data_IF_369678313212
#
_entry.id   IF_369678313212
#
_cell.length_a   1.000
_cell.length_b   1.000
_cell.length_c   1.000
_cell.angle_alpha   90.00
_cell.angle_beta   90.00
_cell.angle_gamma   90.00
#
_symmetry.space_group_name_H-M   'P 1'
#
loop_
_entity.id
_entity.type
_entity.pdbx_description
1 polymer ?
#
# COMPACT_ATOMS: atom_id res chain seq x y z
N UNK A 1 10.32 39.31 28.94
CA UNK A 1 11.30 38.96 28.61
C UNK A 1 11.72 38.30 27.54
N UNK A 2 12.06 38.07 26.52
CA UNK A 2 11.77 37.95 25.08
C UNK A 2 13.55 37.27 24.43
N UNK A 3 13.64 36.04 24.78
CA UNK A 3 14.89 35.76 24.19
C UNK A 3 14.41 35.50 22.67
N UNK A 4 14.96 35.81 22.00
CA UNK A 4 15.79 35.57 20.17
C UNK A 4 16.77 34.37 20.76
N UNK A 5 16.89 34.00 19.96
CA UNK A 5 18.33 33.18 19.55
C UNK A 5 18.04 33.26 17.79
N UNK A 6 19.25 34.08 17.77
CA UNK A 6 19.79 34.14 15.79
C UNK A 6 20.63 32.75 15.50
N UNK A 7 19.81 32.58 14.57
CA UNK A 7 20.62 31.55 13.67
C UNK A 7 21.26 32.36 12.08
N UNK A 8 22.38 32.99 12.46
CA UNK A 8 23.44 33.37 11.85
C UNK A 8 23.87 32.06 11.40
N UNK A 9 24.67 31.88 10.64
CA UNK A 9 26.00 31.04 9.60
C UNK A 9 26.23 30.03 9.85
N UNK A 10 26.03 29.25 9.40
CA UNK A 10 27.18 28.59 8.73
C UNK A 10 27.09 28.46 6.61
N UNK A 11 27.53 29.05 6.10
CA UNK A 11 27.58 28.86 4.66
C UNK A 11 29.24 28.80 4.60
N UNK A 12 30.05 27.70 3.48
CA UNK A 12 31.40 28.01 3.33
C UNK A 12 31.47 26.25 4.08
N UNK A 13 30.92 25.11 2.77
CA UNK A 13 32.55 24.25 2.46
C UNK A 13 32.06 23.83 1.25
N UNK A 14 32.59 24.15 0.30
CA UNK A 14 32.98 23.89 -1.15
C UNK A 14 34.40 23.57 -1.47
N UNK A 15 34.55 22.99 -2.29
CA UNK A 15 36.21 22.45 -3.17
C UNK A 15 36.68 21.09 -2.44
N UNK A 16 36.70 20.02 -3.13
CA UNK A 16 37.63 20.17 -4.38
C UNK A 16 37.77 18.83 -4.79
N UNK A 17 37.89 17.92 -5.66
CA UNK A 17 38.32 17.14 -6.41
C UNK A 17 37.71 17.43 -7.94
N UNK A 18 38.59 18.21 -9.03
CA UNK A 18 39.89 17.29 -9.14
C UNK A 18 39.59 16.69 -10.70
N UNK A 19 39.89 16.93 -11.96
CA UNK A 19 39.87 16.31 -13.19
C UNK A 19 41.20 16.08 -13.45
N UNK A 20 41.02 14.59 -13.82
CA UNK A 20 42.37 13.89 -14.82
C UNK A 20 41.88 12.56 -14.33
N UNK A 21 41.72 11.65 -15.37
CA UNK A 21 42.29 11.66 -16.90
C UNK A 21 41.83 9.99 -17.73
N UNK A 22 41.93 10.94 -19.16
CA UNK A 22 41.18 10.32 -20.46
C UNK A 22 42.07 9.31 -20.55
N UNK A 23 42.05 8.02 -20.58
CA UNK A 23 42.70 7.31 -21.07
C UNK A 23 42.28 5.88 -22.05
N UNK A 24 42.24 6.17 -23.41
CA UNK A 24 41.40 4.99 -24.40
C UNK A 24 41.80 3.51 -23.92
N UNK A 25 40.84 2.57 -24.40
CA UNK A 25 41.40 0.96 -24.69
C UNK A 25 40.41 0.71 -25.27
N UNK A 26 40.49 0.57 -27.08
CA UNK A 26 39.63 -0.33 -27.28
C UNK A 26 40.07 -2.60 -27.16
N UNK A 27 38.82 -3.03 -27.34
CA UNK A 27 38.77 -4.31 -27.67
C UNK A 27 37.60 -4.72 -26.77
N UNK A 28 36.26 -5.41 -27.12
CA UNK A 28 36.62 -6.07 -28.48
C UNK A 28 35.83 -7.44 -27.60
N UNK A 29 34.69 -7.95 -27.62
CA UNK A 29 34.62 -9.54 -28.03
C UNK A 29 33.07 -9.37 -28.11
N UNK A 30 32.71 -10.47 -28.49
CA UNK A 30 31.02 -10.49 -29.23
C UNK A 30 30.92 -11.52 -27.87
N UNK A 31 29.73 -11.26 -27.18
CA UNK A 31 28.78 -12.30 -26.36
C UNK A 31 27.08 -12.79 -26.73
N UNK A 32 27.10 -13.81 -27.16
CA UNK A 32 25.72 -13.70 -27.45
C UNK A 32 24.54 -13.79 -26.10
N UNK A 33 23.19 -12.87 -26.48
CA UNK A 33 22.70 -12.79 -24.86
C UNK A 33 22.15 -14.39 -24.30
N UNK A 34 22.81 -15.00 -23.53
CA UNK A 34 22.05 -15.80 -22.82
C UNK A 34 20.42 -15.52 -22.30
N UNK A 35 19.44 -15.97 -22.62
CA UNK A 35 17.86 -15.12 -22.27
C UNK A 35 17.84 -16.33 -21.17
N UNK A 36 18.13 -15.83 -19.83
CA UNK A 36 17.35 -15.95 -17.98
C UNK A 36 16.21 -16.02 -18.38
N UNK A 37 15.75 -17.36 -18.55
CA UNK A 37 14.59 -18.03 -18.68
C UNK A 37 14.53 -18.46 -16.79
N UNK A 38 13.90 -17.03 -16.31
CA UNK A 38 13.74 -17.16 -15.06
C UNK A 38 11.87 -18.12 -15.31
N UNK A 39 11.90 -19.49 -15.12
CA UNK A 39 10.63 -20.10 -15.00
C UNK A 39 10.51 -19.86 -13.58
N UNK A 40 9.30 -19.54 -13.21
CA UNK A 40 9.03 -18.87 -11.86
C UNK A 40 8.23 -19.94 -11.92
N UNK A 41 8.79 -20.97 -10.78
CA UNK A 41 8.06 -22.03 -9.68
C UNK A 41 8.34 -21.54 -8.37
N UNK A 42 8.36 -20.09 -8.40
CA UNK A 42 7.69 -19.55 -6.88
C UNK A 42 6.00 -18.79 -7.51
N UNK A 43 5.52 -19.62 -7.89
CA UNK A 43 3.70 -19.13 -7.88
C UNK A 43 3.25 -19.66 -7.00
N UNK A 44 3.86 -20.97 -6.53
CA UNK A 44 2.16 -22.03 -5.54
C UNK A 44 3.21 -21.66 -4.12
N UNK A 45 4.57 -20.97 -3.58
CA UNK A 45 4.34 -20.57 -2.19
C UNK A 45 3.77 -18.89 -2.08
N UNK A 46 3.95 -18.43 -3.16
CA UNK A 46 2.90 -16.86 -2.64
C UNK A 46 1.98 -17.19 -3.11
N UNK A 47 1.17 -18.33 -3.53
CA UNK A 47 -0.17 -18.19 -3.60
C UNK A 47 -0.94 -18.80 -1.92
N UNK A 48 0.24 -20.09 -1.30
CA UNK A 48 -0.04 -20.15 -0.13
C UNK A 48 -0.13 -18.75 0.93
N UNK A 49 0.82 -18.35 1.11
CA UNK A 49 0.65 -16.29 1.91
C UNK A 49 -0.27 -15.83 1.49
N UNK A 50 -1.15 -16.04 0.35
CA UNK A 50 -2.23 -15.07 -0.14
C UNK A 50 -3.61 -16.09 0.37
N UNK A 51 -3.36 -17.15 0.08
CA UNK A 51 -4.49 -18.32 0.73
C UNK A 51 -4.96 -17.89 2.19
N UNK A 52 -3.61 -17.54 2.64
CA UNK A 52 -3.35 -18.00 4.31
C UNK A 52 -4.26 -16.67 4.91
N UNK A 53 -4.38 -15.41 3.63
CA UNK A 53 -5.17 -14.09 3.99
C UNK A 53 -6.85 -13.88 3.46
N UNK A 54 -7.02 -15.05 2.73
CA UNK A 54 -8.33 -15.20 2.34
C UNK A 54 -9.24 -15.93 3.34
N UNK A 55 -8.32 -16.69 4.06
CA UNK A 55 -9.18 -17.85 4.74
C UNK A 55 -9.34 -17.44 6.22
N UNK A 56 -8.26 -16.51 6.30
CA UNK A 56 -8.41 -15.72 7.56
C UNK A 56 -9.45 -14.82 7.79
N UNK A 57 -9.82 -13.87 6.69
CA UNK A 57 -10.62 -12.60 6.27
C UNK A 57 -12.21 -12.88 6.51
N UNK A 58 -12.02 -14.22 5.68
CA UNK A 58 -13.44 -14.75 5.56
C UNK A 58 -13.10 -16.34 6.03
N UNK A 59 -13.11 -16.82 7.36
CA UNK A 59 -13.90 -17.99 7.17
C UNK A 59 -14.53 -18.65 6.71
N UNK A 60 -13.96 -19.56 5.83
CA UNK A 60 -15.06 -20.25 4.50
C UNK A 60 -16.15 -20.30 5.53
N UNK A 61 -17.60 -20.39 4.76
CA UNK A 61 -18.79 -20.51 5.58
C UNK A 61 -18.60 -21.86 5.40
N UNK A 62 -18.93 -23.60 6.21
CA UNK A 62 -18.25 -24.82 6.34
C UNK A 62 -19.52 -25.05 5.05
N UNK A 63 -18.89 -25.13 4.10
CA UNK A 63 -19.58 -25.74 2.53
C UNK A 63 -20.64 -26.80 3.20
N UNK A 64 -22.24 -26.85 2.74
CA UNK A 64 -23.08 -27.41 2.85
C UNK A 64 -22.74 -28.64 3.22
N UNK A 65 -23.14 -29.52 4.40
CA UNK A 65 -22.80 -30.74 4.53
C UNK A 65 -23.96 -31.76 3.69
N UNK A 66 -23.73 -32.74 3.40
CA UNK A 66 -24.29 -33.74 2.63
C UNK A 66 -25.56 -34.18 3.01
N UNK A 67 -26.72 -33.95 2.26
CA UNK A 67 -27.90 -34.13 2.77
C UNK A 67 -28.48 -35.19 3.66
N UNK A 68 -28.06 -35.39 4.72
CA UNK A 68 -28.70 -36.56 5.13
C UNK A 68 -30.15 -36.52 5.73
N UNK A 69 -31.05 -36.78 4.97
CA UNK A 69 -32.32 -37.26 4.88
C UNK A 69 -32.80 -37.90 6.50
N UNK A 70 -33.03 -36.98 7.61
CA UNK A 70 -33.53 -38.03 8.81
C UNK A 70 -34.36 -37.06 9.63
N UNK A 71 -35.62 -37.46 9.90
CA UNK A 71 -36.82 -36.52 10.66
C UNK A 71 -36.61 -36.76 11.97
N UNK A 72 -35.73 -35.34 12.63
CA UNK A 72 -35.56 -35.62 14.10
C UNK A 72 -34.90 -33.77 14.37
N UNK A 73 -34.64 -32.87 13.41
CA UNK A 73 -34.26 -31.89 14.37
C UNK A 73 -34.48 -30.80 14.13
N UNK A 74 -35.29 -30.23 14.88
CA UNK A 74 -35.91 -28.77 15.16
C UNK A 74 -35.73 -28.09 16.35
N UNK A 75 -34.53 -28.48 17.65
CA UNK A 75 -34.43 -28.05 18.59
C UNK A 75 -33.21 -27.95 18.93
N UNK A 76 -32.29 -28.30 17.53
CA UNK A 76 -30.35 -27.74 17.73
C UNK A 76 -29.87 -26.77 16.77
N UNK A 77 -31.11 -26.06 15.75
CA UNK A 77 -30.18 -25.21 15.03
C UNK A 77 -29.78 -23.50 15.79
N UNK A 78 -30.46 -23.15 16.93
CA UNK A 78 -30.72 -21.86 17.97
C UNK A 78 -29.17 -21.67 18.58
N UNK A 79 -28.20 -22.78 19.11
CA UNK A 79 -28.06 -22.49 19.66
C UNK A 79 -26.33 -21.70 18.91
N UNK A 80 -25.82 -22.67 17.53
CA UNK A 80 -24.71 -22.35 17.12
C UNK A 80 -25.06 -20.86 16.06
N UNK A 81 -26.62 -20.27 15.99
CA UNK A 81 -26.28 -19.32 15.56
C UNK A 81 -25.89 -17.84 16.19
N UNK A 82 -26.02 -18.21 17.61
CA UNK A 82 -25.59 -16.69 18.59
C UNK A 82 -24.16 -16.81 19.16
N UNK A 83 -23.78 -18.19 18.63
CA UNK A 83 -22.05 -18.06 18.72
C UNK A 83 -21.24 -17.98 17.81
N UNK A 84 -21.70 -17.79 16.60
CA UNK A 84 -21.17 -17.22 15.36
C UNK A 84 -21.23 -15.67 15.21
N UNK A 85 -22.34 -15.30 15.74
CA UNK A 85 -22.71 -13.87 15.72
C UNK A 85 -21.64 -13.24 16.59
N UNK A 86 -21.55 -13.80 18.24
CA UNK A 86 -20.65 -13.39 18.85
C UNK A 86 -19.38 -12.97 18.75
N UNK A 87 -18.72 -14.24 17.69
CA UNK A 87 -17.10 -14.11 17.65
C UNK A 87 -16.91 -13.25 16.40
N UNK A 88 -17.70 -12.89 15.69
CA UNK A 88 -17.79 -12.05 14.90
C UNK A 88 -17.89 -10.69 15.05
N UNK A 89 -18.66 -10.29 16.29
CA UNK A 89 -18.99 -9.10 17.12
C UNK A 89 -17.62 -8.97 17.72
N UNK A 90 -16.80 -10.32 18.50
CA UNK A 90 -16.02 -10.05 19.47
C UNK A 90 -14.47 -9.56 18.30
N UNK A 91 -14.59 -9.73 17.30
CA UNK A 91 -13.41 -10.34 16.26
C UNK A 91 -13.88 -8.29 15.52
N UNK A 92 -14.73 -7.40 15.78
CA UNK A 92 -14.94 -6.27 15.07
C UNK A 92 -14.29 -5.66 16.22
N UNK A 93 -14.81 -5.33 17.11
CA UNK A 93 -14.43 -4.76 18.15
C UNK A 93 -12.96 -4.94 18.57
N UNK A 94 -12.04 -6.00 18.68
CA UNK A 94 -10.81 -6.28 18.54
C UNK A 94 -10.01 -5.34 17.94
N UNK A 95 -10.62 -5.39 16.45
CA UNK A 95 -10.35 -4.77 14.77
C UNK A 95 -10.29 -3.07 15.53
N UNK A 96 -11.61 -2.79 16.18
CA UNK A 96 -11.42 -0.94 16.53
C UNK A 96 -10.34 -0.81 17.52
N UNK A 97 -10.28 -1.46 18.50
CA UNK A 97 -9.34 -1.23 19.35
C UNK A 97 -7.74 -0.86 18.84
N UNK A 98 -7.70 -2.17 18.32
CA UNK A 98 -6.30 -1.69 17.93
C UNK A 98 -6.13 -1.10 16.84
N UNK A 99 -7.05 -0.61 15.90
CA UNK A 99 -6.89 0.64 14.95
C UNK A 99 -6.72 1.90 16.15
N UNK A 100 -7.96 2.08 16.76
CA UNK A 100 -7.09 3.43 17.91
C UNK A 100 -5.88 2.98 18.55
N UNK A 101 -5.70 2.21 18.99
CA UNK A 101 -4.16 1.93 19.77
C UNK A 101 -3.51 2.46 19.24
N UNK A 102 -3.09 1.78 18.15
CA UNK A 102 -1.97 2.08 16.58
C UNK A 102 -2.07 3.57 16.50
N UNK A 103 -3.40 4.25 15.90
CA UNK A 103 -3.41 5.79 15.93
C UNK A 103 -2.60 6.64 17.00
N UNK A 104 -3.44 6.41 18.39
CA UNK A 104 -2.85 7.10 19.26
C UNK A 104 -1.36 7.10 19.34
N UNK A 105 -0.68 5.65 19.61
CA UNK A 105 0.65 5.37 19.39
C UNK A 105 1.68 5.93 18.63
N UNK A 106 1.12 6.22 17.21
CA UNK A 106 1.63 6.63 16.06
C UNK A 106 1.45 8.33 16.02
N UNK A 107 0.35 8.86 16.82
CA UNK A 107 0.47 10.56 16.97
C UNK A 107 1.00 10.59 18.20
N UNK A 108 0.91 9.90 19.26
CA UNK A 108 1.90 10.35 20.35
C UNK A 108 3.84 10.14 20.04
N UNK A 109 3.88 9.04 19.63
CA UNK A 109 5.12 8.92 19.39
C UNK A 109 6.25 10.09 18.16
N UNK A 110 5.09 10.53 17.14
CA UNK A 110 5.29 11.55 16.03
C UNK A 110 5.04 12.82 16.70
N UNK A 111 3.87 13.35 17.65
CA UNK A 111 4.09 14.58 17.92
C UNK A 111 4.55 15.16 19.55
N UNK A 112 5.04 14.02 20.03
CA UNK A 112 5.23 13.85 21.57
C UNK A 112 6.84 13.71 21.77
N UNK A 113 7.37 12.76 21.10
CA UNK A 113 8.65 12.28 20.89
C UNK A 113 9.65 12.50 19.75
N UNK A 114 10.11 14.04 20.12
CA UNK A 114 10.88 14.53 18.71
C UNK A 114 11.62 14.08 17.84
N UNK A 115 12.04 13.06 18.35
CA UNK A 115 13.35 12.08 18.16
C UNK A 115 12.47 11.01 16.60
N UNK A 116 11.18 10.72 16.56
CA UNK A 116 10.75 9.61 15.42
C UNK A 116 10.23 11.21 13.98
N UNK A 117 10.05 11.03 12.85
CA UNK A 117 9.93 11.27 11.78
C UNK A 117 8.78 10.29 11.56
N UNK A 118 7.54 11.07 11.29
CA UNK A 118 6.20 10.43 11.03
C UNK A 118 6.21 8.92 10.42
N UNK A 119 6.87 8.85 9.63
CA UNK A 119 7.53 8.16 8.82
C UNK A 119 8.08 7.09 9.78
N UNK A 120 8.81 7.40 10.45
CA UNK A 120 9.69 5.86 11.36
C UNK A 120 8.69 5.64 12.49
N UNK A 121 7.55 6.89 12.97
CA UNK A 121 6.76 6.43 13.89
C UNK A 121 5.69 5.32 13.33
N UNK A 122 4.97 5.58 12.12
CA UNK A 122 4.06 4.81 11.49
C UNK A 122 4.86 3.47 11.17
N UNK A 123 5.86 3.30 10.94
CA UNK A 123 6.88 1.76 10.38
C UNK A 123 7.53 1.08 12.04
N UNK A 124 7.44 1.99 13.10
CA UNK A 124 7.57 1.47 14.69
C UNK A 124 6.77 0.70 15.05
N UNK A 125 5.37 1.02 15.13
CA UNK A 125 4.22 0.54 15.29
C UNK A 125 4.05 -0.31 14.26
N UNK A 126 4.06 -0.08 13.29
CA UNK A 126 3.32 -1.37 12.12
C UNK A 126 4.38 -2.65 12.06
N UNK A 127 5.66 -2.31 12.40
CA UNK A 127 6.43 -3.35 12.90
C UNK A 127 6.18 -3.91 14.14
N UNK A 128 6.35 -3.40 15.16
CA UNK A 128 5.75 -4.05 16.63
C UNK A 128 4.03 -4.90 16.59
N UNK A 129 3.67 -4.11 15.71
CA UNK A 129 2.28 -4.77 15.42
C UNK A 129 2.20 -6.13 14.46
N UNK A 130 3.49 -5.96 13.20
CA UNK A 130 3.56 -7.29 12.56
C UNK A 130 4.43 -8.17 13.39
N UNK A 131 5.34 -8.03 14.48
CA UNK A 131 5.60 -8.85 15.04
C UNK A 131 4.50 -9.52 15.83
N UNK A 132 3.89 -9.09 16.81
CA UNK A 132 3.04 -9.48 17.56
C UNK A 132 1.54 -9.93 17.58
N UNK A 133 0.96 -9.50 16.11
CA UNK A 133 -0.22 -9.41 16.19
C UNK A 133 -0.71 -10.53 14.68
N UNK A 134 -1.62 -11.03 14.78
CA UNK A 134 -1.86 -11.99 13.55
C UNK A 134 -2.23 -10.93 11.96
N UNK A 135 -1.74 -11.49 11.01
CA UNK A 135 -1.84 -10.53 10.09
C UNK A 135 -2.94 -10.00 9.60
N UNK A 136 -3.81 -10.01 10.09
CA UNK A 136 -5.27 -9.12 9.56
C UNK A 136 -5.27 -8.34 10.45
N UNK A 137 -4.93 -7.83 12.04
CA UNK A 137 -4.90 -7.53 13.18
C UNK A 137 -3.35 -6.62 12.42
N UNK A 138 -2.70 -6.96 12.19
CA UNK A 138 -1.52 -5.95 11.66
C UNK A 138 -1.72 -5.22 10.53
N UNK A 139 -2.57 -5.13 9.70
CA UNK A 139 -3.09 -4.47 8.90
C UNK A 139 -4.26 -3.54 9.34
N UNK A 140 -4.92 -3.71 10.19
CA UNK A 140 -5.72 -3.03 11.05
C UNK A 140 -5.12 -1.94 11.94
N UNK A 141 -4.20 -2.27 12.41
CA UNK A 141 -3.23 -1.47 13.35
C UNK A 141 -2.18 -0.60 12.51
N UNK A 142 -1.56 -0.96 11.25
CA UNK A 142 -0.97 -0.35 9.90
C UNK A 142 -1.95 0.81 9.47
N UNK A 143 -3.33 0.46 9.53
CA UNK A 143 -3.76 1.36 8.69
C UNK A 143 -4.15 2.77 9.94
N UNK A 144 -4.38 2.30 11.15
CA UNK A 144 -4.36 3.39 12.32
C UNK A 144 -3.36 4.10 12.55
N UNK A 145 -1.84 3.29 12.44
CA UNK A 145 -0.65 3.83 11.95
C UNK A 145 -0.66 5.54 10.71
N UNK A 146 -1.69 5.35 10.01
CA UNK A 146 -1.68 6.08 9.06
C UNK A 146 -2.14 7.31 9.50
N UNK A 147 -3.52 7.12 9.46
CA UNK A 147 -4.16 8.03 10.44
C UNK A 147 -3.60 9.03 11.46
N UNK A 148 -2.35 7.89 12.62
CA UNK A 148 -1.77 8.49 13.70
C UNK A 148 -0.61 9.59 13.26
N UNK A 149 -0.24 9.92 11.65
CA UNK A 149 0.49 10.73 11.32
C UNK A 149 0.13 12.18 11.50
N UNK A 150 -0.98 12.05 11.42
CA UNK A 150 -1.26 13.34 11.75
C UNK A 150 -0.43 14.34 12.67
N UNK A 151 -0.08 15.49 11.95
CA UNK A 151 0.18 16.35 12.85
C UNK A 151 -0.52 17.19 13.92
N UNK A 152 -0.19 17.99 15.01
CA UNK A 152 -0.91 18.96 15.64
C UNK A 152 -1.38 19.52 15.48
N UNK A 153 -1.42 20.31 13.49
CA UNK A 153 -2.28 21.48 13.24
C UNK A 153 -3.33 20.78 12.72
N UNK A 154 -3.57 19.35 11.99
CA UNK A 154 -4.69 18.66 12.09
C UNK A 154 -5.65 18.32 12.69
N UNK A 155 -4.57 17.67 13.95
CA UNK A 155 -5.39 17.09 14.73
C UNK A 155 -4.45 17.77 16.37
N UNK A 156 -5.40 18.38 16.63
CA UNK A 156 -4.81 19.46 18.17
C UNK A 156 -4.50 18.23 19.83
N UNK A 157 -5.19 17.62 19.87
CA UNK A 157 -5.01 16.88 20.75
C UNK A 157 -5.15 14.94 20.69
N UNK A 158 -4.74 14.63 22.19
CA UNK A 158 -4.69 12.96 21.99
C UNK A 158 -6.25 12.53 21.91
N UNK A 159 -7.20 13.20 22.69
CA UNK A 159 -8.48 12.93 22.64
C UNK A 159 -9.41 13.64 20.69
N UNK A 160 -8.71 14.07 19.94
CA UNK A 160 -8.90 14.35 18.47
C UNK A 160 -8.36 13.22 18.09
N UNK A 161 -7.17 13.04 18.82
CA UNK A 161 -6.26 11.81 17.98
C UNK A 161 -7.13 10.28 18.44
N UNK A 162 -7.70 10.16 19.51
CA UNK A 162 -8.77 8.81 19.71
C UNK A 162 -10.20 8.76 18.94
N UNK A 163 -10.60 10.17 18.62
CA UNK A 163 -11.93 9.73 17.83
C UNK A 163 -11.68 9.68 16.54
N UNK A 164 -10.20 10.27 15.86
CA UNK A 164 -9.84 10.25 14.49
C UNK A 164 -9.52 8.55 14.37
N UNK A 165 -8.85 7.77 15.66
CA UNK A 165 -8.91 6.20 15.56
C UNK A 165 -10.33 5.68 14.98
N UNK A 166 -10.93 5.83 16.26
CA UNK A 166 -12.59 5.79 15.71
C UNK A 166 -13.50 6.06 14.14
N UNK A 167 -13.07 6.93 13.71
CA UNK A 167 -13.06 7.27 12.42
C UNK A 167 -12.87 6.43 11.21
N UNK A 168 -11.50 5.84 11.70
CA UNK A 168 -10.67 4.80 11.01
C UNK A 168 -11.09 3.72 10.75
N UNK A 169 -11.59 3.24 11.78
CA UNK A 169 -12.30 1.91 12.28
C UNK A 169 -13.78 1.46 11.55
N UNK A 170 -14.62 2.67 11.51
CA UNK A 170 -15.39 3.12 11.25
C UNK A 170 -15.48 2.63 9.26
N UNK A 171 -14.44 3.35 9.11
CA UNK A 171 -14.21 3.46 7.41
C UNK A 171 -13.62 2.06 6.66
N UNK A 172 -12.54 1.31 8.18
CA UNK A 172 -12.58 0.15 7.51
C UNK A 172 -13.01 -1.21 7.58
N UNK A 173 -13.95 -0.68 8.41
CA UNK A 173 -15.19 -1.75 8.52
C UNK A 173 -16.14 -1.57 7.46
N UNK A 174 -16.49 -0.19 6.96
CA UNK A 174 -17.47 0.18 5.80
C UNK A 174 -17.19 -0.40 4.44
N UNK A 175 -15.40 -0.73 4.11
CA UNK A 175 -14.78 -1.30 3.36
C UNK A 175 -14.75 -2.73 3.29
N UNK A 176 -14.48 -3.22 4.41
CA UNK A 176 -14.56 -4.62 4.51
C UNK A 176 -15.47 -5.12 4.29
N UNK A 177 -16.80 -4.28 4.66
CA UNK A 177 -17.89 -4.83 5.00
C UNK A 177 -18.44 -4.76 3.08
N UNK A 178 -17.99 -4.14 2.22
CA UNK A 178 -18.11 -4.18 0.79
C UNK A 178 -17.34 -4.72 0.32
N UNK A 179 -16.23 -5.14 0.15
CA UNK A 179 -15.00 -6.04 -0.12
C UNK A 179 -14.24 -4.91 -1.06
N UNK A 180 -14.19 -3.56 -0.76
CA UNK A 180 -13.91 -2.48 -1.63
C UNK A 180 -12.45 -2.70 -1.76
N UNK A 181 -11.97 -2.66 -2.94
CA UNK A 181 -10.54 -2.06 -2.99
C UNK A 181 -9.68 -3.56 -2.28
N UNK A 182 -9.93 -4.54 -2.64
CA UNK A 182 -9.12 -5.68 -1.60
C UNK A 182 -8.26 -6.36 -2.51
N UNK A 183 -7.35 -6.47 -1.82
CA UNK A 183 -5.92 -6.51 -2.49
C UNK A 183 -5.29 -5.85 -3.16
N UNK A 184 -5.74 -4.31 -3.18
CA UNK A 184 -5.06 -3.60 -4.01
C UNK A 184 -4.38 -2.63 -3.20
N UNK A 185 -3.19 -2.49 -3.50
CA UNK A 185 -2.11 -1.66 -2.61
C UNK A 185 -2.35 -0.22 -2.53
N UNK A 186 -2.41 0.54 -1.04
CA UNK A 186 -2.54 1.59 -0.81
C UNK A 186 -4.09 1.61 -0.21
N UNK A 187 -4.41 1.21 -0.23
CA UNK A 187 -5.81 1.12 0.43
C UNK A 187 -5.77 1.49 1.98
N UNK A 188 -5.07 1.06 2.66
CA UNK A 188 -4.84 1.52 4.06
C UNK A 188 -4.94 2.95 4.34
N UNK A 189 -3.79 3.29 3.31
CA UNK A 189 -3.69 4.95 3.30
C UNK A 189 -4.69 5.62 2.64
N UNK A 190 -6.05 4.74 1.97
CA UNK A 190 -7.00 6.09 1.52
C UNK A 190 -7.90 5.76 2.62
N UNK A 191 -8.33 4.73 3.69
CA UNK A 191 -9.00 4.64 4.30
C UNK A 191 -8.61 5.91 5.46
N UNK A 192 -7.09 5.72 5.99
CA UNK A 192 -6.66 6.71 6.35
C UNK A 192 -6.94 8.14 6.01
N UNK A 193 -6.60 8.58 4.74
CA UNK A 193 -7.22 9.84 4.34
C UNK A 193 -8.50 10.10 4.31
N UNK A 194 -9.89 9.36 4.14
CA UNK A 194 -11.24 9.42 4.50
C UNK A 194 -11.20 9.64 5.80
N UNK A 195 -10.94 8.96 6.55
CA UNK A 195 -11.21 9.40 8.22
C UNK A 195 -10.68 10.75 8.77
N UNK A 196 -9.21 11.13 8.13
CA UNK A 196 -8.75 12.27 8.15
C UNK A 196 -10.23 13.50 7.83
N UNK A 197 -10.33 12.89 6.53
CA UNK A 197 -10.83 14.50 5.95
C UNK A 197 -12.54 14.24 6.68
N UNK A 198 -13.20 13.18 6.83
CA UNK A 198 -14.34 12.95 8.18
C UNK A 198 -13.93 13.72 9.37
N UNK A 199 -13.27 13.28 9.92
CA UNK A 199 -13.43 13.42 11.33
C UNK A 199 -12.61 15.35 10.64
N UNK A 200 -11.88 15.24 10.34
CA UNK A 200 -11.73 17.45 10.06
C UNK A 200 -12.85 17.86 9.73
N UNK A 201 -13.68 17.93 8.60
CA UNK A 201 -14.82 18.23 8.36
C UNK A 201 -16.12 18.50 9.56
N UNK A 202 -16.08 17.27 10.43
CA UNK A 202 -16.89 16.92 11.75
C UNK A 202 -15.94 17.96 12.23
N UNK A 203 -15.21 18.16 12.84
CA UNK A 203 -14.43 19.29 13.91
C UNK A 203 -14.71 20.90 13.60
N UNK A 204 -14.65 20.76 12.08
CA UNK A 204 -15.21 22.17 10.92
C UNK A 204 -16.88 22.74 11.80
N UNK A 205 -17.08 21.96 11.58
CA UNK A 205 -18.91 21.88 11.66
C UNK A 205 -19.58 22.09 13.59
N UNK A 206 -18.29 21.24 14.20
CA UNK A 206 -18.74 21.26 15.70
C UNK A 206 -18.03 22.21 16.43
N UNK A 207 -16.74 22.61 16.14
CA UNK A 207 -15.92 23.39 16.95
C UNK A 207 -15.51 24.29 15.34
N UNK A 208 -15.93 25.25 15.88
CA UNK A 208 -15.28 26.43 15.03
C UNK A 208 -13.80 26.59 14.63
N UNK A 209 -13.70 26.62 13.58
CA UNK A 209 -12.10 26.28 12.74
C UNK A 209 -10.94 27.31 13.30
N UNK A 210 -10.14 26.57 14.16
CA UNK A 210 -8.63 27.38 14.27
C UNK A 210 -8.28 27.59 12.99
N UNK A 211 -7.57 28.98 12.39
CA UNK A 211 -7.39 29.51 11.55
C UNK A 211 -6.10 29.09 10.49
N UNK A 212 -5.29 27.86 11.01
CA UNK A 212 -4.10 27.51 11.19
C UNK A 212 -4.77 26.15 10.22
N UNK A 213 -6.05 25.72 10.41
CA UNK A 213 -6.71 24.56 9.62
C UNK A 213 -7.13 24.74 8.23
N UNK A 214 -6.52 25.78 7.12
CA UNK A 214 -6.77 25.89 5.86
C UNK A 214 -6.69 24.65 4.98
N UNK A 215 -7.76 23.97 4.17
CA UNK A 215 -7.42 22.71 3.73
C UNK A 215 -6.37 23.26 2.17
N UNK A 216 -5.96 24.19 1.72
CA UNK A 216 -5.64 24.58 0.30
C UNK A 216 -4.70 26.09 1.23
N UNK A 217 -3.14 25.67 1.09
CA UNK A 217 -2.59 26.51 0.72
C UNK A 217 -2.28 26.87 -0.81
N UNK A 218 -3.08 27.87 -1.10
CA UNK A 218 -2.94 28.18 -3.27
C UNK A 218 -1.74 29.39 -3.18
N UNK A 219 -1.12 29.54 -1.91
CA UNK A 219 0.52 30.13 -2.23
C UNK A 219 1.82 28.71 -2.60
N UNK A 220 1.39 27.98 -2.23
CA UNK A 220 1.82 26.63 -2.46
C UNK A 220 2.10 25.93 -3.17
N UNK A 221 1.29 26.43 -4.67
CA UNK A 221 1.26 26.03 -5.74
C UNK A 221 2.62 26.10 -6.62
N UNK A 222 3.50 25.72 -6.45
CA UNK A 222 5.08 25.59 -7.50
C UNK A 222 4.47 25.61 -8.86
N UNK A 223 5.00 26.93 -8.95
CA UNK A 223 5.07 27.30 -10.67
C UNK A 223 5.75 26.21 -11.42
N UNK A 224 4.55 25.61 -12.86
CA UNK A 224 5.01 25.05 -13.83
C UNK A 224 6.43 24.66 -13.94
N UNK A 225 7.07 25.50 -13.81
CA UNK A 225 8.23 25.97 -15.24
C UNK A 225 9.73 25.57 -14.74
N UNK A 226 9.81 25.72 -13.10
CA UNK A 226 11.37 25.69 -12.60
C UNK A 226 11.87 24.31 -11.99
N UNK A 227 11.00 23.50 -11.81
CA UNK A 227 11.20 22.21 -10.88
C UNK A 227 10.79 20.98 -11.63
N UNK A 228 10.10 21.05 -12.52
CA UNK A 228 9.64 19.46 -12.75
C UNK A 228 10.60 18.60 -13.54
N UNK A 229 11.70 18.81 -14.34
CA UNK A 229 12.29 17.10 -14.80
C UNK A 229 12.90 16.69 -13.59
N UNK A 230 13.72 17.48 -12.53
CA UNK A 230 14.29 16.73 -12.00
C UNK A 230 13.64 16.45 -10.29
N UNK A 231 12.67 17.01 -10.03
CA UNK A 231 11.71 16.82 -8.90
C UNK A 231 10.85 15.75 -8.93
N UNK A 232 9.97 15.23 -10.59
CA UNK A 232 9.55 14.14 -11.61
C UNK A 232 10.55 13.35 -11.37
N UNK A 233 11.72 13.28 -11.63
CA UNK A 233 12.44 12.07 -12.16
C UNK A 233 13.01 11.55 -10.31
N UNK A 234 13.10 12.47 -9.18
CA UNK A 234 13.52 11.78 -8.27
C UNK A 234 12.34 10.96 -7.25
N UNK A 235 10.99 11.24 -7.86
CA UNK A 235 9.92 10.97 -6.96
C UNK A 235 9.85 9.65 -7.90
N UNK A 236 9.53 9.58 -8.89
CA UNK A 236 9.46 8.36 -9.99
C UNK A 236 10.63 7.29 -9.74
N UNK A 237 12.01 7.76 -9.56
CA UNK A 237 12.89 6.80 -9.39
C UNK A 237 12.75 5.89 -8.07
N UNK A 238 12.82 6.74 -6.80
CA UNK A 238 12.51 6.65 -5.41
C UNK A 238 11.06 5.82 -4.68
N UNK A 239 10.13 6.42 -5.53
CA UNK A 239 8.94 5.70 -5.90
C UNK A 239 9.30 3.81 -6.56
N UNK A 240 10.05 4.05 -7.43
CA UNK A 240 10.16 2.90 -8.37
C UNK A 240 11.34 1.70 -7.44
N UNK A 241 12.35 2.67 -6.44
CA UNK A 241 13.42 1.80 -5.68
C UNK A 241 12.61 1.44 -4.55
N UNK A 242 11.82 1.83 -4.12
CA UNK A 242 10.84 1.52 -2.94
C UNK A 242 10.24 -0.09 -3.02
N UNK A 243 9.39 -0.10 -4.45
CA UNK A 243 8.53 -0.97 -4.38
C UNK A 243 9.51 -2.11 -5.10
N UNK A 244 10.63 -1.65 -6.15
CA UNK A 244 11.38 -3.02 -5.71
C UNK A 244 12.13 -3.54 -4.52
N UNK A 245 12.58 -2.99 -3.53
CA UNK A 245 13.40 -3.56 -2.33
C UNK A 245 11.89 -4.17 -1.05
N UNK A 246 11.11 -3.63 -1.24
CA UNK A 246 9.67 -3.82 -0.85
C UNK A 246 9.53 -5.77 -1.43
N UNK A 247 9.88 -5.63 -2.71
CA UNK A 247 9.61 -7.11 -3.34
C UNK A 247 10.55 -7.87 -2.97
N UNK A 248 12.10 -7.31 -2.89
CA UNK A 248 12.94 -8.38 -3.17
C UNK A 248 13.51 -8.71 -1.29
N UNK A 249 13.03 -7.94 -0.77
CA UNK A 249 13.08 -8.27 0.85
C UNK A 249 12.04 -9.37 1.01
N UNK A 250 10.46 -9.45 0.59
CA UNK A 250 9.56 -10.23 0.48
C UNK A 250 9.84 -11.90 0.18
N UNK A 251 10.80 -11.52 -1.65
CA UNK A 251 10.99 -13.03 -1.35
C UNK A 251 12.31 -13.59 -0.84
N UNK A 252 13.76 -12.45 -0.25
CA UNK A 252 14.63 -13.33 0.16
C UNK A 252 14.16 -13.94 1.36
N UNK A 253 13.13 -12.92 2.57
CA UNK A 253 12.61 -13.77 3.92
C UNK A 253 11.82 -15.05 3.06
N UNK A 254 11.31 -15.11 2.16
CA UNK A 254 10.11 -16.04 1.94
C UNK A 254 11.06 -17.64 1.77
N UNK A 255 12.15 -17.01 0.82
CA UNK A 255 13.41 -18.33 0.97
C UNK A 255 14.01 -18.94 2.43
N UNK A 256 14.12 -18.14 3.26
CA UNK A 256 14.41 -18.68 4.64
C UNK A 256 13.61 -19.27 5.40
N UNK A 257 13.90 -20.65 5.47
CA UNK A 257 13.13 -21.16 6.63
C UNK A 257 13.51 -20.41 8.25
N UNK A 258 12.11 -20.74 8.49
CA UNK A 258 11.99 -20.23 10.14
C UNK A 258 10.77 -19.62 10.29
N UNK A 259 10.35 -19.64 11.51
CA UNK A 259 8.87 -19.05 11.95
C UNK A 259 8.92 -17.16 12.18
N UNK A 260 10.42 -16.86 12.29
CA UNK A 260 10.96 -15.34 12.14
C UNK A 260 10.90 -15.13 11.29
N UNK A 261 11.35 -15.76 9.99
CA UNK A 261 11.73 -15.38 8.57
C UNK A 261 9.79 -15.72 8.18
N UNK A 262 9.28 -16.47 8.07
CA UNK A 262 7.60 -16.09 7.67
C UNK A 262 7.03 -14.59 8.34
N UNK A 263 7.26 -14.58 9.39
CA UNK A 263 7.06 -13.41 9.76
C UNK A 263 7.57 -11.90 9.21
N UNK A 264 8.56 -12.32 8.79
CA UNK A 264 9.43 -11.15 8.53
C UNK A 264 8.71 -10.89 6.97
N UNK A 265 8.44 -12.12 6.21
CA UNK A 265 8.25 -11.49 4.85
C UNK A 265 6.22 -11.26 4.69
N UNK A 266 5.62 -10.86 5.75
CA UNK A 266 4.28 -10.57 5.65
C UNK A 266 4.66 -8.88 5.20
N UNK A 267 3.87 -8.40 4.18
CA UNK A 267 3.65 -7.57 3.80
C UNK A 267 3.93 -6.18 4.53
N UNK A 268 3.31 -6.50 5.72
CA UNK A 268 2.95 -5.02 6.86
C UNK A 268 4.57 -5.04 7.44
N UNK A 269 5.06 -5.97 7.81
CA UNK A 269 6.37 -5.84 8.33
C UNK A 269 7.55 -5.50 7.48
N UNK A 270 7.37 -5.92 5.97
CA UNK A 270 8.61 -5.56 5.10
C UNK A 270 8.19 -3.92 4.46
N UNK A 271 6.73 -3.57 4.58
CA UNK A 271 6.69 -1.82 4.79
C UNK A 271 7.06 -1.55 5.97
N UNK A 272 6.85 -1.51 7.03
CA UNK A 272 7.71 -1.04 8.13
C UNK A 272 8.99 -1.19 8.54
N UNK A 273 9.76 -1.69 7.98
CA UNK A 273 11.50 -2.22 7.91
C UNK A 273 11.41 -1.17 6.92
N UNK A 274 11.20 -1.37 5.89
CA UNK A 274 11.39 0.16 4.91
C UNK A 274 11.01 0.96 5.56
N UNK A 275 10.02 1.88 6.23
CA UNK A 275 9.68 2.98 6.32
C UNK A 275 10.45 3.60 7.70
N UNK A 276 10.95 2.81 8.56
CA UNK A 276 12.38 3.02 9.61
C UNK A 276 13.57 2.97 8.89
N UNK A 277 13.79 1.95 7.95
CA UNK A 277 15.21 2.01 7.46
C UNK A 277 15.34 3.05 6.24
N UNK A 278 14.02 3.67 5.30
CA UNK A 278 14.42 5.17 5.14
C UNK A 278 14.54 6.29 5.77
N UNK A 279 13.59 6.45 6.69
CA UNK A 279 13.25 7.46 7.34
C UNK A 279 14.81 7.47 8.46
N UNK A 280 15.92 7.11 8.58
CA UNK A 280 17.02 6.96 9.20
C UNK A 280 18.25 7.36 8.11
N UNK A 281 18.04 6.48 6.81
CA UNK A 281 19.09 6.62 6.04
C UNK A 281 18.97 7.38 4.75
N UNK A 282 17.58 7.96 4.32
CA UNK A 282 17.72 8.95 3.24
C UNK A 282 17.32 10.25 3.72
N UNK A 283 17.24 10.90 2.84
CA UNK A 283 16.87 12.39 3.21
C UNK A 283 15.09 12.95 3.08
N UNK A 284 15.12 14.01 3.19
CA UNK A 284 13.35 14.05 3.96
C UNK A 284 12.80 13.83 2.39
N UNK A 285 13.35 14.75 1.12
CA UNK A 285 12.86 14.16 -0.21
C UNK A 285 12.20 13.01 -0.83
N UNK A 286 13.50 11.96 -0.36
CA UNK A 286 13.36 10.74 -0.71
C UNK A 286 12.63 9.51 0.24
N UNK A 287 12.60 10.01 1.42
CA UNK A 287 11.59 8.97 2.25
C UNK A 287 9.84 9.01 2.14
N UNK A 288 9.85 9.82 1.72
CA UNK A 288 8.26 10.01 1.08
C UNK A 288 7.56 8.71 0.01
N UNK A 289 8.74 9.12 -0.70
CA UNK A 289 8.73 7.94 -2.47
C UNK A 289 8.41 7.05 -1.95
N UNK A 290 10.02 6.86 -1.09
CA UNK A 290 10.78 4.80 -1.19
C UNK A 290 9.59 4.53 -0.42
N UNK A 291 8.97 5.10 0.74
CA UNK A 291 7.46 4.42 1.49
C UNK A 291 6.17 4.31 0.49
N UNK A 292 6.01 4.98 -0.35
CA UNK A 292 5.25 4.94 -1.33
C UNK A 292 5.42 3.90 -1.88
N UNK A 293 6.27 3.70 -2.41
CA UNK A 293 7.04 2.34 -3.30
C UNK A 293 6.71 1.44 -2.53
N UNK A 294 6.85 1.28 -0.97
CA UNK A 294 6.51 0.25 -0.12
C UNK A 294 5.31 -0.12 -0.69
N UNK A 295 4.30 0.38 -0.34
CA UNK A 295 2.73 0.11 -0.78
C UNK A 295 2.52 -0.17 -2.06
N UNK A 296 2.58 0.10 -3.42
CA UNK A 296 2.45 -0.73 -4.50
C UNK A 296 3.05 -1.49 -4.48
N UNK A 297 3.88 -2.61 -3.95
CA UNK A 297 4.41 -3.46 -3.54
C UNK A 297 4.00 -4.39 -2.88
N UNK A 298 2.68 -3.64 -2.20
CA UNK A 298 1.98 -4.36 -1.01
C UNK A 298 0.74 -5.01 -2.11
N UNK A 299 0.38 -4.92 -3.10
CA UNK A 299 -0.28 -5.04 -3.59
C UNK A 299 -0.38 -7.21 -3.85
N UNK A 300 -1.62 -7.42 -4.33
CA UNK A 300 -1.64 -9.05 -4.56
C UNK A 300 -1.20 -9.52 -5.75
N UNK A 301 -0.78 -10.36 -5.63
CA UNK A 301 0.34 -10.76 -6.46
C UNK A 301 -0.88 -11.32 -7.95
N UNK A 302 -1.90 -11.33 -7.85
CA UNK A 302 -3.60 -11.47 -9.11
C UNK A 302 -3.09 -9.89 -9.64
N UNK A 303 -3.08 -9.04 -8.85
CA UNK A 303 -3.42 -8.02 -9.03
C UNK A 303 -2.08 -7.09 -9.77
N UNK A 304 -0.78 -7.25 -9.57
CA UNK A 304 0.38 -6.65 -9.65
C UNK A 304 1.37 -8.14 -9.98
N UNK A 305 1.16 -8.80 -11.31
CA UNK A 305 1.98 -10.42 -11.27
C UNK A 305 3.63 -10.63 -11.88
N UNK A 306 3.73 -9.37 -12.50
CA UNK A 306 5.32 -9.44 -12.64
C UNK A 306 5.85 -7.72 -12.01
N UNK A 307 7.20 -8.05 -11.99
CA UNK A 307 8.14 -6.70 -11.55
C UNK A 307 8.17 -5.47 -12.43
N UNK A 308 7.50 -5.69 -13.86
CA UNK A 308 7.36 -4.82 -15.05
C UNK A 308 5.98 -3.92 -14.37
N UNK A 309 4.58 -5.07 -14.11
CA UNK A 309 3.54 -4.18 -13.56
C UNK A 309 3.96 -3.76 -11.98
N UNK A 310 4.83 -4.09 -11.53
CA UNK A 310 5.11 -3.17 -10.14
C UNK A 310 5.63 -2.21 -10.49
N UNK A 311 6.86 -2.32 -11.56
CA UNK A 311 7.45 -0.61 -11.95
C UNK A 311 6.70 0.66 -12.26
N UNK A 312 5.83 -0.02 -13.43
CA UNK A 312 4.85 0.76 -13.89
C UNK A 312 3.62 1.27 -13.22
N UNK A 313 2.94 0.63 -12.05
CA UNK A 313 2.16 1.07 -10.83
C UNK A 313 3.13 2.05 -9.98
N UNK A 314 4.12 1.60 -9.59
CA UNK A 314 4.76 2.50 -9.18
C UNK A 314 5.28 4.16 -9.87
N UNK A 315 5.49 3.80 -11.11
CA UNK A 315 5.91 4.89 -11.49
C UNK A 315 4.53 5.92 -11.97
N UNK A 316 3.33 5.39 -11.79
CA UNK A 316 1.93 5.98 -12.06
C UNK A 316 1.83 6.22 -10.49
N UNK A 317 1.98 5.50 -9.36
CA UNK A 317 2.28 6.31 -7.87
C UNK A 317 2.71 7.42 -7.85
N UNK A 318 3.61 7.48 -8.27
CA UNK A 318 5.13 8.91 -8.06
C UNK A 318 4.40 10.09 -8.80
N UNK A 319 4.05 9.68 -9.82
CA UNK A 319 2.84 10.64 -10.56
C UNK A 319 1.81 11.47 -9.53
N UNK A 320 1.17 10.39 -9.01
CA UNK A 320 -0.14 10.77 -8.56
C UNK A 320 0.16 11.31 -7.19
N UNK A 321 1.46 10.92 -6.76
CA UNK A 321 1.78 11.95 -5.24
C UNK A 321 2.67 12.94 -5.61
N UNK A 322 2.89 13.45 -6.80
CA UNK A 322 3.02 14.94 -7.33
C UNK A 322 2.23 16.20 -7.63
N UNK A 323 1.16 14.79 -8.38
CA UNK A 323 -0.31 15.30 -8.52
C UNK A 323 -0.92 15.89 -6.98
N UNK A 324 -0.91 15.24 -5.50
CA UNK A 324 -1.11 15.40 -4.40
C UNK A 324 -0.11 16.20 -3.30
N UNK A 325 0.39 16.83 -3.65
CA UNK A 325 1.94 17.66 -3.04
C UNK A 325 0.70 18.99 -3.00
N UNK A 326 0.15 19.39 -3.70
CA UNK A 326 -0.83 20.46 -3.36
C UNK A 326 -2.34 20.92 -3.27
N UNK A 327 -2.71 19.35 -2.78
CA UNK A 327 -4.14 19.12 -2.56
C UNK A 327 -4.17 19.35 -0.88
N UNK A 328 -3.65 18.44 -0.12
CA UNK A 328 -4.14 18.06 0.95
C UNK A 328 -2.41 19.11 1.68
N UNK A 329 -2.88 20.19 2.97
CA UNK A 329 -2.40 20.79 3.75
C UNK A 329 -1.01 19.34 4.20
N UNK A 330 0.29 19.88 4.29
CA UNK A 330 1.37 19.08 5.17
C UNK A 330 1.28 18.45 6.48
N UNK A 331 0.96 17.21 6.94
CA UNK A 331 0.84 16.55 7.96
C UNK A 331 -0.81 16.05 7.91
N UNK A 332 -1.60 15.24 6.95
CA UNK A 332 -2.51 14.70 6.88
C UNK A 332 -1.96 13.55 6.35
N UNK A 333 -2.98 12.51 7.59
CA UNK A 333 -2.30 10.82 7.04
C UNK A 333 -3.06 10.21 5.75
N UNK A 334 -2.36 9.35 5.42
CA UNK A 334 -3.04 8.74 4.06
C UNK A 334 -2.67 8.93 2.92
N UNK A 335 -1.69 10.10 2.58
CA UNK A 335 -1.80 10.37 1.68
C UNK A 335 -1.05 9.41 0.48
N UNK A 336 0.19 9.06 1.09
CA UNK A 336 1.20 8.47 0.05
C UNK A 336 0.77 6.86 -0.12
N UNK A 337 -0.26 6.39 1.01
CA UNK A 337 -1.12 5.25 0.73
C UNK A 337 -2.61 5.57 -0.31
N UNK A 338 -2.52 7.03 -0.60
CA UNK A 338 -3.58 7.33 -2.06
C UNK A 338 -2.98 7.39 -2.96
N UNK A 339 -1.59 7.82 -2.91
CA UNK A 339 -0.85 8.09 -4.35
C UNK A 339 -0.73 6.83 -4.78
N UNK A 340 -0.50 5.74 -3.84
CA UNK A 340 -0.05 4.17 -4.43
C UNK A 340 -1.50 3.48 -4.94
N UNK A 341 -2.72 3.56 -4.04
CA UNK A 341 -3.85 3.39 -4.61
C UNK A 341 -4.35 3.55 -5.98
N UNK A 342 -4.08 5.04 -6.34
CA UNK A 342 -4.27 5.99 -7.43
C UNK A 342 -3.12 4.98 -8.81
N UNK A 343 -1.69 5.32 -8.47
CA UNK A 343 -0.91 4.21 -9.31
C UNK A 343 -1.26 2.83 -9.72
N UNK A 344 -1.93 2.11 -8.29
CA UNK A 344 -2.16 0.54 -8.80
C UNK A 344 -3.53 0.72 -9.70
N UNK A 345 -4.28 1.86 -9.17
CA UNK A 345 -5.68 1.31 -10.59
C UNK A 345 -5.57 2.11 -12.08
N UNK A 346 -4.94 3.08 -11.63
CA UNK A 346 -4.61 3.38 -13.08
C UNK A 346 -3.38 2.39 -13.96
N UNK A 347 -3.14 2.00 -13.54
CA UNK A 347 -2.46 0.52 -14.33
C UNK A 347 -3.34 -0.31 -14.62
N UNK A 348 -3.56 -0.78 -13.41
CA UNK A 348 -4.92 -2.47 -13.69
C UNK A 348 -6.27 -1.88 -14.51
N UNK A 349 -6.73 -0.65 -14.47
CA UNK A 349 -8.07 -0.13 -15.39
C UNK A 349 -7.57 -0.40 -16.37
N UNK A 350 -6.51 0.07 -17.37
CA UNK A 350 -6.36 -0.48 -18.81
C UNK A 350 -6.34 -1.76 -19.01
N UNK A 351 -5.52 -2.33 -18.50
CA UNK A 351 -4.62 -3.68 -18.23
C UNK A 351 -6.05 -4.67 -18.33
N UNK A 352 -6.88 -4.08 -17.60
CA UNK A 352 -8.13 -5.11 -17.73
C UNK A 352 -9.33 -4.97 -18.95
N UNK A 353 -9.35 -4.13 -18.86
CA UNK A 353 -9.99 -3.00 -20.45
C UNK A 353 -9.39 -3.83 -21.46
N UNK A 354 -7.88 -4.09 -21.93
CA UNK A 354 -7.01 -4.54 -22.83
C UNK A 354 -7.83 -6.07 -23.11
N UNK A 355 -7.59 -6.54 -22.14
CA UNK A 355 -7.77 -8.12 -21.81
C UNK A 355 -9.08 -8.37 -22.12
N UNK A 356 -9.96 -7.85 -22.09
CA UNK A 356 -11.80 -8.35 -22.55
C UNK A 356 -11.15 -7.92 -24.12
N UNK A 357 -10.88 -6.89 -24.58
CA UNK A 357 -10.68 -6.38 -25.76
C UNK A 357 -10.11 -8.06 -26.76
N UNK A 358 -9.24 -8.61 -26.14
CA UNK A 358 -8.42 -9.61 -26.93
C UNK A 358 -9.17 -10.74 -26.84
N UNK A 359 -9.92 -10.89 -25.74
CA UNK A 359 -11.01 -12.29 -25.51
C UNK A 359 -11.98 -12.05 -26.62
N UNK A 360 -12.27 -10.87 -26.72
CA UNK A 360 -13.45 -10.17 -27.93
C UNK A 360 -13.45 -10.76 -29.07
N UNK A 361 -11.88 -11.02 -29.41
CA UNK A 361 -11.58 -11.17 -30.63
C UNK A 361 -11.70 -12.80 -31.24
N UNK A 362 -10.91 -13.58 -30.33
CA UNK A 362 -11.04 -14.71 -30.77
C UNK A 362 -12.22 -15.70 -31.04
N UNK A 363 -13.39 -15.37 -30.25
CA UNK A 363 -14.73 -15.60 -30.24
C UNK A 363 -14.97 -15.66 -31.51
N UNK A 364 -14.86 -14.27 -32.35
CA UNK A 364 -15.48 -14.29 -33.44
C UNK A 364 -14.81 -14.65 -35.01
N UNK A 365 -13.36 -15.14 -34.35
CA UNK A 365 -12.70 -16.08 -35.33
C UNK A 365 -12.94 -17.49 -35.86
N UNK A 366 -13.78 -17.83 -34.58
CA UNK A 366 -13.97 -19.18 -34.78
C UNK A 366 -15.26 -19.59 -35.34
N UNK A 367 -15.99 -18.86 -35.42
CA UNK A 367 -17.05 -19.30 -36.22
C UNK A 367 -17.42 -18.72 -37.73
N UNK A 368 -15.91 -18.59 -38.24
CA UNK A 368 -16.29 -18.53 -39.82
C UNK A 368 -15.10 -19.70 -40.23
N UNK A 369 -14.53 -21.04 -39.21
CA UNK A 369 -14.27 -22.48 -39.75
C UNK A 369 -14.74 -23.03 -40.01
N UNK A 370 -16.10 -23.22 -39.87
CA UNK A 370 -17.08 -24.10 -39.79
C UNK A 370 -17.88 -24.53 -41.57
N UNK A 371 -17.72 -23.74 -42.68
CA UNK A 371 -18.15 -24.27 -43.78
C UNK A 371 -17.14 -24.76 -44.51
N UNK A 372 -16.58 -25.87 -44.50
CA UNK A 372 -15.32 -26.08 -45.66
C UNK A 372 -16.72 -26.77 -46.91
N UNK A 373 -16.37 -26.19 -47.83
CA UNK A 373 -17.62 -26.48 -49.34
C UNK A 373 -17.23 -28.10 -49.17
N UNK A 374 -18.55 -29.19 -48.99
CA UNK A 374 -18.14 -30.65 -49.17
C UNK A 374 -17.87 -30.79 -50.77
N UNK A 375 -16.43 -30.52 -50.74
CA UNK A 375 -15.98 -31.72 -52.27
C UNK A 375 -16.63 -32.62 -52.40
N UNK A 376 -16.81 -32.56 -53.55
CA UNK A 376 -17.93 -34.07 -54.32
C UNK A 376 -16.49 -34.71 -54.77
N UNK A 377 -16.42 -36.24 -54.41
CA UNK A 377 -15.40 -37.19 -54.63
C UNK A 377 -14.76 -37.12 -56.01
N UNK A 378 -13.45 -36.93 -56.83
CA UNK A 378 -13.14 -37.52 -57.79
C UNK A 378 -13.11 -39.05 -57.53
N UNK A 379 -13.32 -39.88 -57.89
CA UNK A 379 -13.38 -41.35 -58.49
C UNK A 379 -11.61 -41.36 -59.68
N UNK A 380 -11.09 -42.00 -58.98
CA UNK A 380 -9.74 -42.32 -59.69
C UNK A 380 -10.30 -43.86 -60.97
N UNK A 381 -9.75 -43.65 -61.86
CA UNK A 381 -9.92 -44.83 -62.89
C UNK A 381 -8.65 -44.52 -63.33
#
# INVERSE_FOLDING_TARGET
MTHCIDTAGVEEAALQMDETTLGSTEHGDKESPATLNCNLESSDYLKDIVFEYEDEVHPRQPDTLPAVTGEGEEERDSEDDTVVVRWQLLHKLQTILVIVAATVATFGLHNYLSVFNSIAASGLVGLVSGLVLPQYMALAAFCGSFAGMATLQVIPSVVAAISLGFFCALVVLVFDYKGFLLGIGGRLGFIALCACTMHFVLSIIVVAPSPEASLVDISSFPSIEEFFPIKLFRVLSTTIVGSIFMKLWRLTFARLEGSLAKCMAHSVVASSATGILVAWTLPLWATGPVYCGSFVAMAAPEELPTMMSIVSAATLAGLAQLALDGFFLGGWGGKLGTAALIGVLLYRIPVRLLAECVDSQEDGSESDAGNKPNVPGMTEV
#
